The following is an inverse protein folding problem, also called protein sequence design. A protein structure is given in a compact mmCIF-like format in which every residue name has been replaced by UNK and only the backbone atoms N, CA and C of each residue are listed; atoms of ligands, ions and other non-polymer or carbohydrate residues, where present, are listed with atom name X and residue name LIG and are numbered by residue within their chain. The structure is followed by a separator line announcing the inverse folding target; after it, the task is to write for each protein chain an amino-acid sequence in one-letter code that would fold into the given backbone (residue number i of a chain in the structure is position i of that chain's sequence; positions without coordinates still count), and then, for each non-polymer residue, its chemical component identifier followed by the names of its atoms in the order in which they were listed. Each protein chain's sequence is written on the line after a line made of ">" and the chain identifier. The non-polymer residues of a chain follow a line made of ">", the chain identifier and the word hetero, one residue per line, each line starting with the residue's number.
data_IF_259232028599
#
_entry.id   IF_259232028599
#
_cell.length_a   1.000
_cell.length_b   1.000
_cell.length_c   1.000
_cell.angle_alpha   90.00
_cell.angle_beta   90.00
_cell.angle_gamma   90.00
#
_symmetry.space_group_name_H-M   'P 1'
#
loop_
_entity.id
_entity.type
_entity.pdbx_description
1 polymer ?
#
# COMPACT_ATOMS: atom_id res chain seq x y z
N UNK A 1 -12.08 -10.53 9.70
CA UNK A 1 -11.45 -10.39 8.27
C UNK A 1 -12.15 -8.57 7.57
N UNK A 2 -11.67 -8.10 7.55
CA UNK A 2 -12.04 -6.50 6.69
C UNK A 2 -11.79 -6.79 5.17
N UNK A 3 -12.78 -6.25 4.28
CA UNK A 3 -13.17 -6.31 3.42
C UNK A 3 -13.39 -5.23 2.45
N UNK A 4 -12.35 -5.20 1.52
CA UNK A 4 -12.82 -3.48 0.82
C UNK A 4 -13.97 -3.42 -0.14
N UNK A 5 -14.30 -2.14 -0.02
CA UNK A 5 -15.72 -2.20 -1.28
C UNK A 5 -14.91 -2.55 -2.56
N UNK A 6 -16.47 -2.74 -3.80
CA UNK A 6 -16.37 -3.27 -4.91
C UNK A 6 -16.77 -1.60 -5.36
N UNK A 7 -17.35 -0.80 -4.46
CA UNK A 7 -17.96 0.57 -5.14
C UNK A 7 -16.73 1.62 -5.56
N UNK A 8 -15.99 1.97 -6.49
CA UNK A 8 -14.93 2.77 -6.63
C UNK A 8 -15.31 4.08 -5.97
N UNK A 9 -16.74 4.31 -5.90
CA UNK A 9 -17.30 5.73 -5.16
C UNK A 9 -17.10 5.78 -3.57
N UNK A 10 -16.28 4.84 -2.85
CA UNK A 10 -16.69 4.55 -1.43
C UNK A 10 -15.34 5.07 -1.00
N UNK A 11 -14.32 5.10 -2.23
CA UNK A 11 -12.86 5.44 -1.86
C UNK A 11 -12.84 7.15 -2.18
N UNK A 12 -12.21 7.87 -1.33
CA UNK A 12 -11.86 9.23 -1.12
C UNK A 12 -11.16 9.61 -2.44
N UNK A 13 -11.91 9.91 -3.95
CA UNK A 13 -11.26 10.28 -4.89
C UNK A 13 -10.88 11.56 -4.63
N UNK A 14 -11.14 12.33 -4.46
CA UNK A 14 -10.92 13.71 -4.11
C UNK A 14 -9.22 14.08 -3.68
N UNK A 15 -8.41 13.19 -4.30
CA UNK A 15 -7.24 13.30 -3.85
C UNK A 15 -6.03 12.93 -4.28
N UNK A 16 -4.39 12.90 -4.24
CA UNK A 16 -3.37 12.50 -5.36
C UNK A 16 -3.59 10.54 -5.29
N UNK A 17 -3.87 10.66 -3.78
CA UNK A 17 -3.53 8.42 -3.89
C UNK A 17 -5.08 8.54 -2.31
N UNK A 18 -6.36 8.06 -3.12
CA UNK A 18 -7.22 7.14 -2.40
C UNK A 18 -6.41 5.88 -2.05
N UNK A 19 -7.31 5.06 -0.59
CA UNK A 19 -6.57 4.41 -0.29
C UNK A 19 -8.13 3.09 0.74
N UNK A 20 -7.91 2.03 0.43
CA UNK A 20 -8.88 1.31 1.61
C UNK A 20 -8.44 1.88 3.19
N UNK A 21 -7.23 1.85 3.42
CA UNK A 21 -6.79 2.41 5.35
C UNK A 21 -6.04 3.95 4.70
N UNK A 22 -6.93 4.71 5.44
CA UNK A 22 -6.15 6.05 5.41
C UNK A 22 -5.86 6.66 6.70
N UNK A 23 -4.78 7.31 7.16
CA UNK A 23 -4.34 8.58 7.76
C UNK A 23 -3.27 9.24 7.12
N UNK A 24 -3.37 10.17 7.91
CA UNK A 24 -2.70 11.91 7.55
C UNK A 24 -2.60 12.26 8.66
N UNK A 25 -1.67 12.49 9.17
CA UNK A 25 -0.88 13.56 10.24
C UNK A 25 -1.17 13.26 11.22
N UNK A 26 -1.32 11.85 11.32
CA UNK A 26 -1.66 11.00 13.00
C UNK A 26 -0.03 10.35 13.65
N UNK A 27 -0.29 10.19 15.08
CA UNK A 27 0.25 9.79 15.80
C UNK A 27 -0.13 8.82 16.72
N UNK A 28 0.60 7.48 16.59
CA UNK A 28 0.07 6.66 17.45
C UNK A 28 -0.71 5.37 16.86
N UNK A 29 -0.75 5.22 15.90
CA UNK A 29 -1.62 4.53 15.18
C UNK A 29 -1.05 2.87 15.03
N UNK A 30 -1.89 2.15 15.28
CA UNK A 30 -1.53 0.67 15.18
C UNK A 30 -2.79 -0.49 14.48
N UNK A 31 -1.90 -1.27 13.41
CA UNK A 31 -3.19 -2.45 12.70
C UNK A 31 -2.65 -3.29 13.14
N UNK A 32 -2.95 -4.42 13.93
CA UNK A 32 -2.52 -5.59 14.59
C UNK A 32 -3.36 -6.36 14.94
N UNK A 33 -2.76 -7.97 14.84
CA UNK A 33 -4.03 -8.97 14.85
C UNK A 33 -3.33 -10.34 13.84
N UNK A 34 -4.08 -11.32 14.06
CA UNK A 34 -4.20 -12.33 13.18
C UNK A 34 -5.13 -12.15 11.85
N UNK A 35 -6.20 -10.83 11.71
CA UNK A 35 -6.46 -10.91 10.52
C UNK A 35 -6.46 -10.99 8.78
N UNK A 36 -7.55 -10.84 8.41
CA UNK A 36 -7.65 -10.61 7.02
C UNK A 36 -7.56 -9.16 6.34
N UNK A 37 -7.04 -8.47 5.78
CA UNK A 37 -7.41 -6.98 4.81
C UNK A 37 -7.77 -7.83 3.25
N UNK A 38 -8.60 -7.74 3.32
CA UNK A 38 -8.73 -8.53 1.40
C UNK A 38 -9.64 -7.09 0.75
N UNK A 39 -8.45 -6.52 -0.09
CA UNK A 39 -8.67 -5.28 -0.89
C UNK A 39 -9.68 -5.53 -2.03
N UNK A 40 -10.40 -6.95 -2.82
CA UNK A 40 -10.74 -7.66 -4.15
C UNK A 40 -10.36 -6.16 -5.03
N UNK A 41 -8.83 -6.16 -4.92
CA UNK A 41 -8.53 -4.69 -5.90
C UNK A 41 -8.53 -5.45 -7.50
N UNK A 42 -8.13 -6.46 -8.52
CA UNK A 42 -9.17 -6.50 -9.61
C UNK A 42 -10.41 -6.43 -10.01
N UNK A 43 -11.24 -6.99 -8.97
CA UNK A 43 -12.82 -6.17 -9.44
C UNK A 43 -13.10 -4.84 -9.32
N UNK A 44 -12.30 -4.38 -8.07
CA UNK A 44 -12.51 -2.75 -7.82
C UNK A 44 -11.73 -2.01 -8.97
N UNK A 45 -10.59 -2.40 -9.33
CA UNK A 45 -9.87 -1.96 -10.85
C UNK A 45 -10.62 -1.97 -12.26
N UNK A 46 -11.68 -3.26 -12.49
CA UNK A 46 -12.12 -3.68 -13.66
C UNK A 46 -13.59 -1.90 -13.75
N UNK A 47 -14.32 -1.85 -12.35
CA UNK A 47 -15.23 -0.94 -11.94
C UNK A 47 -14.78 0.38 -12.26
N UNK A 48 -13.11 0.67 -11.94
CA UNK A 48 -13.09 2.15 -12.49
C UNK A 48 -12.84 2.21 -13.45
N UNK A 49 -12.01 0.82 -14.05
CA UNK A 49 -11.89 0.93 -15.92
C UNK A 49 -13.69 1.20 -16.62
N UNK A 50 -14.56 0.96 -16.35
CA UNK A 50 -16.04 0.73 -16.53
C UNK A 50 -16.22 2.10 -16.47
N UNK A 51 -16.29 2.95 -15.32
CA UNK A 51 -16.18 3.80 -15.28
C UNK A 51 -15.80 5.24 -15.88
N UNK A 52 -14.16 4.93 -16.31
CA UNK A 52 -13.95 5.71 -17.23
C UNK A 52 -14.22 5.32 -18.67
N UNK A 53 -14.71 4.22 -19.11
CA UNK A 53 -15.24 4.52 -20.87
C UNK A 53 -16.70 4.80 -20.29
N UNK A 54 -17.23 4.59 -19.36
CA UNK A 54 -18.36 5.39 -19.28
C UNK A 54 -18.36 7.37 -19.30
N UNK A 55 -17.08 7.53 -19.29
CA UNK A 55 -16.81 9.17 -18.60
C UNK A 55 -17.40 9.77 -17.52
N UNK A 56 -16.95 8.91 -16.77
CA UNK A 56 -17.51 9.32 -15.48
C UNK A 56 -16.28 9.85 -14.66
N UNK A 57 -15.03 8.49 -14.66
CA UNK A 57 -13.90 9.19 -13.71
C UNK A 57 -13.04 8.91 -14.77
N UNK A 58 -11.67 10.27 -14.72
CA UNK A 58 -10.96 10.33 -15.86
C UNK A 58 -9.77 9.76 -15.69
N UNK A 59 -9.19 9.41 -16.75
CA UNK A 59 -7.86 8.57 -17.04
C UNK A 59 -6.84 9.59 -17.38
N UNK A 60 -6.15 10.06 -16.77
CA UNK A 60 -4.98 11.27 -17.19
C UNK A 60 -4.23 10.98 -17.99
N UNK A 61 -3.71 9.26 -17.85
CA UNK A 61 -3.04 8.09 -18.35
C UNK A 61 -3.22 8.14 -19.57
N UNK A 62 -4.24 7.67 -19.54
CA UNK A 62 -4.91 7.00 -20.98
C UNK A 62 -4.24 5.57 -20.91
N UNK A 63 -5.29 5.06 -22.10
CA UNK A 63 -4.83 3.55 -22.03
C UNK A 63 -5.35 2.79 -21.14
N UNK A 64 -6.19 2.78 -20.17
CA UNK A 64 -6.84 2.59 -18.91
C UNK A 64 -5.57 2.31 -18.12
N UNK A 65 -5.34 3.55 -17.98
CA UNK A 65 -4.60 3.58 -16.59
C UNK A 65 -5.05 4.31 -15.79
N UNK A 66 -5.97 4.47 -15.03
CA UNK A 66 -6.58 5.40 -14.16
C UNK A 66 -6.08 5.22 -12.83
N UNK A 67 -6.07 6.20 -12.17
CA UNK A 67 -5.51 6.19 -10.29
C UNK A 67 -6.64 5.04 -9.84
N UNK A 68 -5.79 4.20 -9.16
CA UNK A 68 -6.72 3.19 -8.31
C UNK A 68 -6.38 3.46 -6.73
N UNK A 69 -7.23 2.39 -5.73
CA UNK A 69 -7.03 2.39 -4.39
C UNK A 69 -5.95 1.41 -4.28
N UNK A 70 -4.63 2.42 -3.13
CA UNK A 70 -3.87 1.57 -2.66
C UNK A 70 -4.49 0.66 -1.08
N UNK A 71 -3.78 -0.23 -1.05
CA UNK A 71 -4.59 -0.85 0.34
C UNK A 71 -4.34 -0.04 1.28
N UNK A 72 -3.12 0.04 2.38
CA UNK A 72 -2.79 0.98 3.14
C UNK A 72 -2.35 2.72 2.77
N UNK A 73 -2.49 3.35 3.14
CA UNK A 73 -1.97 4.82 2.47
C UNK A 73 -1.54 5.20 3.97
N UNK A 74 -0.25 5.85 4.29
CA UNK A 74 -0.45 6.77 5.89
C UNK A 74 1.05 7.69 5.17
N UNK A 75 0.44 8.93 5.58
CA UNK A 75 1.14 10.07 5.42
C UNK A 75 1.59 10.62 6.37
N UNK A 76 2.65 11.40 6.87
CA UNK A 76 3.04 12.29 7.84
C UNK A 76 2.42 11.77 9.10
N UNK A 77 2.34 10.51 9.33
CA UNK A 77 2.48 9.62 10.06
C UNK A 77 3.28 9.72 11.42
N UNK A 78 3.57 9.49 12.61
CA UNK A 78 4.77 9.24 13.90
C UNK A 78 4.25 7.96 14.72
N UNK A 79 5.26 7.06 15.20
CA UNK A 79 4.51 6.22 16.11
C UNK A 79 3.51 5.19 15.40
N UNK A 80 4.07 4.29 14.30
CA UNK A 80 3.09 3.32 13.77
C UNK A 80 3.70 2.00 14.22
N UNK A 81 2.36 1.10 14.53
CA UNK A 81 2.50 -0.24 14.16
C UNK A 81 1.63 -1.12 13.47
N UNK A 82 2.49 -1.93 12.66
CA UNK A 82 1.74 -3.08 12.06
C UNK A 82 2.09 -4.08 11.72
N UNK A 83 1.08 -5.17 12.67
CA UNK A 83 1.75 -6.49 13.43
C UNK A 83 0.38 -7.71 12.97
N UNK A 84 1.25 -8.51 12.36
CA UNK A 84 0.55 -10.09 12.47
C UNK A 84 -0.47 -9.93 11.72
N UNK A 85 -0.87 -9.27 10.72
CA UNK A 85 -1.73 -9.08 9.91
C UNK A 85 -1.30 -9.74 8.68
N UNK A 86 -2.66 -10.32 7.61
CA UNK A 86 -2.41 -10.61 6.42
C UNK A 86 -3.00 -9.42 5.60
N UNK A 87 -2.32 -8.95 4.63
CA UNK A 87 -3.03 -8.25 3.88
C UNK A 87 -2.92 -8.69 2.46
N UNK A 88 -4.27 -8.49 1.46
CA UNK A 88 -3.74 -9.47 0.04
C UNK A 88 -5.04 -8.62 -0.76
N UNK A 89 -4.98 -9.00 -2.31
CA UNK A 89 -5.42 -8.79 -3.38
C UNK A 89 -5.57 -7.18 -2.90
N UNK A 90 -4.67 -6.34 -3.26
CA UNK A 90 -4.66 -4.99 -3.58
C UNK A 90 -5.19 -4.10 -5.14
N UNK A 91 -5.83 -3.10 -4.89
CA UNK A 91 -6.15 -2.35 -6.32
C UNK A 91 -4.55 -1.99 -7.06
N UNK A 92 -3.83 -1.39 -6.77
CA UNK A 92 -2.16 -0.58 -6.47
C UNK A 92 -1.46 -0.69 -5.74
N UNK A 93 -0.13 -0.26 -5.43
CA UNK A 93 0.55 -0.60 -3.78
C UNK A 93 -0.16 -1.13 -3.24
N UNK A 94 0.63 -1.87 -2.34
CA UNK A 94 -0.21 -2.82 -1.48
C UNK A 94 -0.31 -1.86 0.03
N UNK A 95 0.51 -1.38 0.69
CA UNK A 95 0.97 -0.18 1.62
C UNK A 95 2.15 0.62 1.31
N UNK A 96 1.57 1.77 1.88
CA UNK A 96 3.07 2.75 0.88
C UNK A 96 2.61 3.68 2.71
N UNK A 97 3.60 4.02 3.41
CA UNK A 97 4.44 4.81 4.14
C UNK A 97 5.07 6.35 3.74
N UNK A 98 4.50 7.12 3.73
CA UNK A 98 4.88 8.78 3.16
C UNK A 98 5.21 9.55 3.56
N UNK A 99 6.69 10.37 3.92
CA UNK A 99 6.78 10.55 5.23
C UNK A 99 6.74 10.90 6.62
N UNK A 100 6.49 9.38 6.90
CA UNK A 100 6.31 8.88 8.16
C UNK A 100 7.54 8.65 9.06
N UNK A 101 7.81 8.57 10.56
CA UNK A 101 8.78 8.59 11.12
C UNK A 101 8.48 7.66 12.82
N UNK A 102 8.86 6.79 12.67
CA UNK A 102 8.77 5.71 13.74
C UNK A 102 8.16 4.34 12.99
N UNK A 103 8.44 4.09 12.09
CA UNK A 103 7.83 2.64 11.62
C UNK A 103 7.83 1.72 12.17
N UNK A 104 6.89 0.80 12.56
CA UNK A 104 7.22 -0.78 12.96
C UNK A 104 5.96 -2.15 12.23
N UNK A 105 7.08 -2.85 11.29
CA UNK A 105 6.35 -3.47 10.68
C UNK A 105 6.58 -5.07 11.18
N UNK A 106 6.08 -5.87 11.29
CA UNK A 106 6.30 -7.12 11.84
C UNK A 106 5.54 -8.03 12.16
N UNK A 107 6.12 -9.78 11.48
CA UNK A 107 4.88 -10.35 11.56
C UNK A 107 3.93 -10.56 10.19
N UNK A 108 3.88 -9.40 9.62
CA UNK A 108 3.16 -9.64 8.64
C UNK A 108 3.19 -10.26 7.18
N UNK A 109 1.95 -10.83 6.56
CA UNK A 109 1.70 -11.71 5.83
C UNK A 109 1.61 -10.86 4.28
N UNK A 110 2.06 -10.73 3.34
CA UNK A 110 1.87 -10.21 1.94
C UNK A 110 1.18 -11.10 1.34
N UNK A 111 0.12 -11.06 0.39
CA UNK A 111 -0.19 -11.41 -0.54
C UNK A 111 -0.53 -10.88 -1.71
N UNK A 112 0.08 -10.61 -2.84
CA UNK A 112 -0.37 -9.21 -3.74
C UNK A 112 -0.18 -9.64 -5.41
N UNK A 113 -1.02 -10.50 -5.66
CA UNK A 113 -0.75 -10.46 -7.31
C UNK A 113 -1.54 -10.14 -8.13
N UNK A 114 -2.71 -9.36 -7.13
CA UNK A 114 -4.62 -9.03 -8.08
C UNK A 114 -3.91 -8.55 -9.26
N UNK A 115 -3.60 -7.31 -9.32
CA UNK A 115 -3.44 -6.48 -10.56
C UNK A 115 -2.17 -6.12 -10.45
N UNK A 116 -1.47 -5.07 -11.67
CA UNK A 116 -0.33 -3.90 -11.39
C UNK A 116 0.42 -3.13 -10.45
N UNK A 117 1.21 -3.00 -10.57
CA UNK A 117 1.73 -2.23 -9.68
C UNK A 117 1.48 -2.86 -7.50
N UNK A 118 2.08 -4.04 -7.91
CA UNK A 118 0.74 -4.85 -6.56
C UNK A 118 2.75 -4.85 -5.88
N UNK A 119 3.14 -3.76 -5.33
CA UNK A 119 4.53 -4.10 -4.55
C UNK A 119 3.67 -4.12 -2.88
N UNK A 120 4.73 -4.86 -2.43
CA UNK A 120 4.76 -5.42 -1.14
C UNK A 120 4.48 -4.09 -0.14
N UNK A 121 5.40 -3.29 0.19
CA UNK A 121 5.57 -2.28 1.03
C UNK A 121 6.11 -1.13 0.34
N UNK A 122 6.06 0.34 0.31
CA UNK A 122 6.09 1.46 0.10
C UNK A 122 7.28 1.79 1.05
N UNK A 123 7.90 2.24 1.19
CA UNK A 123 8.33 3.42 2.45
C UNK A 123 9.19 4.22 1.22
N UNK A 124 8.33 5.52 1.44
CA UNK A 124 8.85 6.93 0.80
C UNK A 124 9.17 7.98 1.84
N UNK A 125 10.39 8.65 1.64
CA UNK A 125 11.12 9.98 2.37
C UNK A 125 10.66 9.65 3.99
N UNK A 126 10.59 8.17 4.20
CA UNK A 126 10.49 7.67 6.43
C UNK A 126 11.86 7.43 6.68
N UNK A 127 11.39 7.97 7.91
CA UNK A 127 12.55 7.82 9.22
C UNK A 127 12.56 7.04 10.20
N UNK A 128 13.90 5.97 10.83
CA UNK A 128 13.51 5.20 11.78
C UNK A 128 12.41 3.76 11.47
N UNK A 129 12.53 3.52 10.41
CA UNK A 129 11.57 1.82 9.74
C UNK A 129 12.57 0.81 10.42
N UNK A 130 11.28 -0.07 10.87
CA UNK A 130 12.16 -1.71 11.32
C UNK A 130 10.77 -2.31 10.30
N UNK A 131 11.22 -3.36 9.57
CA UNK A 131 10.72 -4.24 8.77
C UNK A 131 11.33 -5.50 8.95
N UNK A 132 10.86 -6.57 9.71
CA UNK A 132 11.20 -7.78 10.34
C UNK A 132 9.77 -8.89 10.61
N UNK A 133 10.44 -9.90 10.66
CA UNK A 133 9.80 -11.43 10.56
C UNK A 133 8.46 -11.48 9.49
N UNK A 134 8.95 -11.01 8.48
CA UNK A 134 7.32 -10.70 7.93
C UNK A 134 7.69 -11.87 6.35
N UNK A 135 6.61 -11.96 5.57
CA UNK A 135 6.47 -12.57 4.38
C UNK A 135 5.59 -11.94 3.48
N UNK A 136 6.46 -12.00 2.11
CA UNK A 136 5.89 -11.25 0.93
C UNK A 136 5.85 -12.32 -0.34
N UNK A 137 4.71 -11.86 -0.76
CA UNK A 137 4.50 -11.99 -2.14
C UNK A 137 3.90 -11.12 -2.98
N UNK A 138 5.23 -10.92 -3.91
CA UNK A 138 4.00 -9.63 -4.75
C UNK A 138 4.41 -9.78 -6.08
N UNK A 139 3.22 -9.11 -6.79
CA UNK A 139 3.91 -9.44 -8.81
C UNK A 139 4.59 -8.07 -8.76
N UNK A 140 4.94 -7.14 -8.06
CA UNK A 140 5.68 -5.90 -8.31
C UNK A 140 6.81 -6.48 -6.90
N UNK A 141 7.59 -4.96 -6.94
CA UNK A 141 8.39 -4.92 -5.83
C UNK A 141 8.65 -5.48 -4.39
N UNK A 142 9.04 -6.32 -3.72
CA UNK A 142 8.30 -6.65 -2.16
C UNK A 142 9.02 -5.65 -1.11
N UNK A 143 9.58 -5.07 -1.16
CA UNK A 143 9.97 -3.80 -0.40
C UNK A 143 10.82 -2.87 -1.19
N UNK A 144 10.16 -1.53 -1.29
CA UNK A 144 10.67 -0.76 -2.09
C UNK A 144 10.79 0.67 -1.53
N UNK A 145 11.88 1.21 -1.45
CA UNK A 145 12.80 2.28 -0.57
C UNK A 145 12.65 3.67 -1.81
N UNK A 146 11.74 4.61 -1.39
CA UNK A 146 11.85 5.81 -2.47
C UNK A 146 11.90 7.31 -2.40
N UNK A 147 11.88 8.13 -3.15
CA UNK A 147 12.00 9.18 -2.46
C UNK A 147 10.91 10.49 -3.62
N UNK A 148 9.99 11.06 -2.86
CA UNK A 148 9.37 11.86 -4.16
C UNK A 148 9.86 13.33 -4.03
N UNK A 149 10.71 13.45 -2.94
CA UNK A 149 11.68 15.21 -2.85
C UNK A 149 12.45 14.99 -2.92
N UNK A 150 13.29 16.09 -3.25
CA UNK A 150 14.70 16.17 -3.22
C UNK A 150 15.36 16.46 -2.14
N UNK A 151 14.82 17.30 -1.51
CA UNK A 151 14.76 17.35 0.36
C UNK A 151 15.09 16.09 1.50
N UNK A 152 13.96 15.39 1.10
CA UNK A 152 13.72 14.26 2.21
C UNK A 152 14.57 13.03 1.22
N UNK A 153 14.42 12.16 2.49
CA UNK A 153 14.78 10.93 2.15
C UNK A 153 14.51 9.93 2.67
N UNK A 154 14.93 8.29 2.40
CA UNK A 154 14.46 7.31 4.03
C UNK A 154 16.03 7.64 4.64
N UNK A 155 15.64 7.50 5.84
CA UNK A 155 17.03 7.26 6.79
C UNK A 155 16.35 6.09 7.53
N UNK A 156 17.56 5.21 8.22
CA UNK A 156 17.69 4.46 9.22
C UNK A 156 15.88 2.76 9.33
N UNK A 157 16.45 2.73 7.70
CA UNK A 157 15.53 1.73 7.68
C UNK A 157 16.65 0.04 7.56
N UNK A 158 15.50 -0.59 8.56
CA UNK A 158 16.16 -1.89 8.95
C UNK A 158 15.41 -3.44 8.14
N UNK A 159 15.50 -3.94 7.60
CA UNK A 159 15.11 -4.99 6.93
C UNK A 159 15.70 -6.23 7.30
N UNK A 160 15.23 -6.87 8.09
CA UNK A 160 15.48 -7.98 8.44
C UNK A 160 14.48 -9.80 8.83
N UNK A 161 14.98 -10.83 8.63
CA UNK A 161 14.45 -11.74 9.04
C UNK A 161 12.77 -12.30 8.24
N UNK A 162 13.13 -11.27 6.89
CA UNK A 162 12.02 -11.20 6.01
C UNK A 162 12.07 -12.70 4.91
N UNK A 163 10.75 -13.05 4.44
CA UNK A 163 11.01 -14.09 3.19
C UNK A 163 10.61 -13.42 2.31
N UNK A 164 10.59 -13.19 0.95
CA UNK A 164 10.52 -12.35 -0.21
C UNK A 164 10.34 -13.52 -0.84
N UNK A 165 8.82 -13.48 -1.89
CA UNK A 165 8.77 -14.05 -3.52
C UNK A 165 8.49 -12.14 -4.04
N UNK A 166 9.22 -12.38 -5.31
CA UNK A 166 8.57 -11.18 -5.91
C UNK A 166 9.22 -11.56 -7.71
N UNK A 167 7.91 -11.08 -8.56
CA UNK A 167 8.53 -10.94 -9.67
C UNK A 167 8.91 -10.11 -10.35
N UNK A 168 9.52 -8.93 -9.37
CA UNK A 168 10.30 -7.86 -9.92
C UNK A 168 11.10 -7.68 -9.15
N UNK A 169 11.52 -6.69 -8.25
CA UNK A 169 12.92 -6.67 -6.80
C UNK A 169 12.25 -7.49 -5.72
N UNK A 170 13.51 -7.95 -5.02
CA UNK A 170 13.28 -8.41 -3.66
C UNK A 170 12.99 -7.21 -2.61
N UNK A 171 14.42 -6.19 -2.81
CA UNK A 171 14.29 -5.12 -2.49
C UNK A 171 15.25 -4.32 -3.11
#
# INVERSE_FOLDING_TARGET
>A
MLVGSLNPYDYNMEGPCYSMIRAINQKNIAIYGKGIIDAQGRQVSYNIIDQVHKGFIKDPLENDRPRRPRGIHFKQCRGITIEGITIKNTCDWTQEYEECDSLWVRGITVDNKAYWNNDGIDIVDCQNVLIENSFFDSSDDAVCLKSHKTETACRNVVIRNCTMRSSANGI
#
